data_IF_007902947247
#
_entry.id   IF_007902947247
#
_cell.length_a   1.000
_cell.length_b   1.000
_cell.length_c   1.000
_cell.angle_alpha   90.00
_cell.angle_beta   90.00
_cell.angle_gamma   90.00
#
_symmetry.space_group_name_H-M   'P 1'
#
loop_
_entity.id
_entity.type
_entity.pdbx_description
1 polymer ?
#
# COMPACT_ATOMS: atom_id res chain seq x y z
N UNK A 1 36.17 -42.02 -4.14
CA UNK A 1 35.08 -41.40 -2.44
C UNK A 1 35.37 -40.16 -3.38
N UNK A 2 33.95 -39.53 -3.49
CA UNK A 2 33.65 -38.03 -3.81
C UNK A 2 32.90 -37.38 -2.36
N UNK A 3 33.99 -36.35 -2.59
CA UNK A 3 33.62 -35.62 -1.23
C UNK A 3 32.64 -34.39 -1.35
N UNK A 4 31.27 -34.82 -1.19
CA UNK A 4 30.55 -33.36 -1.33
C UNK A 4 30.45 -32.27 -0.48
N UNK A 5 30.88 -30.94 -1.10
CA UNK A 5 30.49 -29.84 -0.29
C UNK A 5 29.67 -29.39 -0.69
N UNK A 6 28.65 -29.43 1.00
CA UNK A 6 27.36 -28.69 0.89
C UNK A 6 27.53 -27.49 0.84
N UNK A 7 27.05 -26.52 -0.01
CA UNK A 7 27.15 -24.91 -0.09
C UNK A 7 25.72 -24.94 1.14
N UNK A 8 25.86 -24.27 1.97
CA UNK A 8 24.61 -23.20 2.55
C UNK A 8 24.17 -22.76 1.57
N UNK A 9 23.30 -22.55 1.24
CA UNK A 9 22.67 -21.54 0.93
C UNK A 9 22.27 -20.75 1.98
N UNK A 10 23.01 -19.45 2.25
CA UNK A 10 22.79 -18.29 2.52
C UNK A 10 21.41 -17.44 2.28
N UNK A 11 20.54 -17.98 2.21
CA UNK A 11 19.28 -17.48 1.85
C UNK A 11 18.80 -16.17 2.75
N UNK A 12 19.17 -15.22 1.90
CA UNK A 12 19.70 -13.81 2.32
C UNK A 12 17.98 -13.66 1.50
N UNK A 13 17.32 -13.88 2.69
CA UNK A 13 15.74 -13.74 2.39
C UNK A 13 15.82 -11.83 2.99
N UNK A 14 16.26 -10.90 2.95
CA UNK A 14 15.52 -9.39 2.40
C UNK A 14 14.47 -9.15 2.41
N UNK A 15 13.65 -10.25 1.81
CA UNK A 15 12.21 -10.08 1.11
C UNK A 15 11.20 -10.24 2.56
N UNK A 16 11.65 -10.82 3.33
CA UNK A 16 10.97 -10.93 4.76
C UNK A 16 10.96 -9.60 5.47
N UNK A 17 10.27 -8.75 4.44
CA UNK A 17 9.81 -7.25 5.33
C UNK A 17 8.46 -7.25 6.32
N UNK A 18 8.86 -7.24 7.79
CA UNK A 18 7.93 -7.62 8.61
C UNK A 18 6.77 -7.46 8.12
N UNK A 19 5.32 -8.86 9.04
CA UNK A 19 4.55 -8.81 8.98
C UNK A 19 3.83 -7.21 9.28
N UNK A 20 2.94 -6.21 9.29
CA UNK A 20 2.49 -5.49 9.63
C UNK A 20 1.99 -5.98 11.35
N UNK A 21 3.04 -6.08 12.12
CA UNK A 21 2.98 -6.35 13.34
C UNK A 21 2.45 -5.13 14.44
N UNK A 22 1.11 -4.70 14.02
CA UNK A 22 0.24 -4.34 15.01
C UNK A 22 0.46 -4.34 16.71
N UNK A 23 1.05 -3.72 17.34
CA UNK A 23 1.29 -4.38 18.73
C UNK A 23 0.42 -3.58 19.14
N UNK A 24 -0.39 -2.32 18.99
CA UNK A 24 -1.62 -1.97 19.55
C UNK A 24 -2.81 -3.50 19.88
N UNK A 25 -2.86 -4.22 18.70
CA UNK A 25 -3.74 -5.31 18.90
C UNK A 25 -3.16 -6.47 19.54
N UNK A 26 -2.20 -6.74 20.65
CA UNK A 26 -1.00 -7.62 21.26
C UNK A 26 -0.95 -8.81 19.83
N UNK A 27 -0.04 -7.65 19.14
CA UNK A 27 0.60 -8.93 17.81
C UNK A 27 -0.28 -9.85 17.01
N UNK A 28 -1.52 -9.61 16.92
CA UNK A 28 -2.80 -9.80 16.10
C UNK A 28 -2.55 -8.91 15.15
N UNK A 29 -2.70 -9.23 13.75
CA UNK A 29 -2.98 -8.43 12.36
C UNK A 29 -4.87 -8.05 12.70
N UNK A 30 -5.10 -7.06 11.85
CA UNK A 30 -6.80 -6.36 12.04
C UNK A 30 -7.89 -7.81 11.49
N UNK A 31 -7.78 -8.80 11.09
CA UNK A 31 -8.33 -9.67 10.63
C UNK A 31 -8.56 -10.72 12.22
N UNK A 32 -7.52 -11.51 12.25
CA UNK A 32 -7.72 -11.94 13.57
C UNK A 32 -8.03 -11.39 14.49
N UNK A 33 -8.24 -9.76 14.91
CA UNK A 33 -8.59 -9.12 15.84
C UNK A 33 -9.94 -8.64 15.24
N UNK A 34 -10.80 -9.22 14.06
CA UNK A 34 -11.85 -8.78 13.83
C UNK A 34 -12.50 -7.33 13.76
N UNK A 35 -10.88 -6.69 13.17
CA UNK A 35 -11.37 -5.08 13.08
C UNK A 35 -11.83 -5.05 12.01
N UNK A 36 -10.84 -5.44 10.96
CA UNK A 36 -11.01 -5.51 9.45
C UNK A 36 -11.05 -6.71 9.02
N UNK A 37 -11.82 -6.96 7.99
CA UNK A 37 -11.20 -8.42 7.16
C UNK A 37 -10.62 -7.27 5.87
N UNK A 38 -10.57 -6.48 5.84
CA UNK A 38 -8.91 -6.33 5.08
C UNK A 38 -7.77 -5.69 5.82
N UNK A 39 -6.76 -5.73 5.07
CA UNK A 39 -5.66 -4.84 5.57
C UNK A 39 -5.29 -3.59 5.44
N UNK A 40 -4.63 -3.00 6.24
CA UNK A 40 -3.97 -1.63 5.67
C UNK A 40 -3.30 -1.38 4.71
N UNK A 41 -2.95 -0.66 3.80
CA UNK A 41 -2.34 -0.84 2.77
C UNK A 41 -1.46 0.49 2.71
N UNK A 42 -0.26 0.70 3.04
CA UNK A 42 0.72 1.62 2.85
C UNK A 42 1.28 2.14 1.47
N UNK A 43 1.58 2.70 0.63
CA UNK A 43 2.35 2.77 -0.71
C UNK A 43 2.13 4.43 -1.10
N UNK A 44 3.66 4.48 -1.57
CA UNK A 44 3.31 6.13 -1.95
C UNK A 44 3.26 7.26 -1.52
N UNK A 45 3.14 7.24 0.16
CA UNK A 45 2.48 8.16 0.86
C UNK A 45 1.29 8.08 1.24
N UNK A 46 0.47 7.01 0.42
CA UNK A 46 -1.06 6.76 1.00
C UNK A 46 -0.66 5.86 1.99
N UNK A 47 -1.42 5.96 2.63
CA UNK A 47 -2.65 4.67 4.06
C UNK A 47 -3.73 4.76 3.14
N UNK A 48 -3.98 3.34 2.48
CA UNK A 48 -5.03 2.95 1.90
C UNK A 48 -6.36 2.30 3.01
N UNK A 49 -7.40 1.99 3.21
CA UNK A 49 -7.91 0.88 4.17
C UNK A 49 -9.46 0.76 3.77
N UNK A 50 -9.85 -0.12 3.59
CA UNK A 50 -11.19 -0.57 3.90
C UNK A 50 -11.65 -0.66 5.48
N UNK A 51 -12.45 -0.25 5.93
CA UNK A 51 -12.19 0.00 7.66
C UNK A 51 -13.98 -0.72 8.05
N UNK A 52 -14.74 -1.06 7.31
CA UNK A 52 -15.92 -1.79 7.49
C UNK A 52 -16.63 -0.98 7.50
N UNK A 53 -17.95 0.01 7.15
CA UNK A 53 -18.61 0.65 8.04
C UNK A 53 -19.55 -0.47 8.49
N UNK A 54 -20.32 0.29 9.69
CA UNK A 54 -21.55 -0.51 10.37
C UNK A 54 -22.68 -0.94 9.24
N UNK A 55 -22.93 -2.38 9.40
CA UNK A 55 -23.56 -3.19 8.10
C UNK A 55 -25.28 -2.40 8.02
N UNK A 56 -26.08 -3.43 7.70
CA UNK A 56 -27.76 -3.05 7.78
C UNK A 56 -27.77 -3.76 8.98
N UNK A 57 -28.89 -3.08 9.77
CA UNK A 57 -29.68 -3.99 10.89
C UNK A 57 -30.19 -4.70 10.52
N UNK A 58 -30.17 -5.85 11.58
CA UNK A 58 -30.57 -7.41 11.59
C UNK A 58 -31.02 -7.63 13.19
N UNK A 59 -32.56 -7.54 13.31
CA UNK A 59 -33.37 -7.63 14.57
C UNK A 59 -32.38 -6.38 15.70
N UNK A 60 -31.74 -7.05 16.73
CA UNK A 60 -31.57 -6.52 17.90
C UNK A 60 -30.00 -5.71 17.40
N UNK A 61 -29.26 -6.00 16.71
CA UNK A 61 -27.83 -5.25 15.96
C UNK A 61 -27.58 -5.05 14.32
N UNK A 62 -26.21 -5.08 13.92
CA UNK A 62 -25.97 -4.67 12.72
C UNK A 62 -25.32 -5.73 12.15
N UNK A 63 -24.95 -6.26 11.20
CA UNK A 63 -23.84 -7.16 10.61
C UNK A 63 -22.86 -6.86 10.08
N UNK A 64 -21.74 -6.96 10.49
CA UNK A 64 -20.49 -6.40 9.59
C UNK A 64 -20.11 -8.13 8.83
N UNK A 65 -18.96 -7.19 8.20
CA UNK A 65 -18.14 -8.01 6.88
C UNK A 65 -18.09 -9.77 7.38
N UNK A 66 -17.66 -9.48 8.85
CA UNK A 66 -17.33 -10.62 9.48
C UNK A 66 -18.45 -12.16 9.61
N UNK A 67 -19.95 -11.02 9.54
CA UNK A 67 -20.98 -11.95 9.77
C UNK A 67 -21.51 -11.80 11.34
N UNK A 68 -20.79 -10.90 12.14
CA UNK A 68 -20.94 -10.94 13.01
C UNK A 68 -22.27 -9.74 13.76
N UNK A 69 -23.04 -9.88 14.73
CA UNK A 69 -23.88 -9.16 15.06
C UNK A 69 -23.44 -8.16 16.03
N UNK A 70 -23.50 -6.61 15.40
CA UNK A 70 -22.15 -5.62 16.59
C UNK A 70 -23.61 -4.57 16.68
N UNK A 71 -23.14 -4.19 17.63
CA UNK A 71 -24.25 -2.99 18.51
C UNK A 71 -23.49 -1.63 18.33
N UNK A 72 -24.78 -0.77 18.37
CA UNK A 72 -23.43 0.74 18.30
C UNK A 72 -22.64 0.79 19.15
N UNK A 73 -22.47 0.62 20.23
CA UNK A 73 -21.57 0.71 21.47
C UNK A 73 -19.88 -0.41 20.99
N UNK A 74 -20.88 -1.34 20.48
CA UNK A 74 -19.47 -2.16 20.08
C UNK A 74 -18.50 -1.73 18.65
N UNK A 75 -19.35 -1.21 17.77
CA UNK A 75 -19.33 -0.56 16.35
C UNK A 75 -18.17 0.76 17.32
N UNK A 76 -18.52 1.48 18.22
CA UNK A 76 -17.68 3.02 18.31
C UNK A 76 -16.62 2.28 19.23
N UNK A 77 -16.78 0.93 19.74
CA UNK A 77 -15.09 0.17 20.08
C UNK A 77 -14.72 -0.02 19.43
N UNK A 78 -15.12 -0.43 17.96
CA UNK A 78 -14.16 -0.77 16.82
C UNK A 78 -13.42 0.74 16.25
N UNK A 79 -14.22 1.27 16.28
CA UNK A 79 -13.83 2.97 15.51
C UNK A 79 -12.44 3.37 16.37
N UNK A 80 -12.58 2.76 17.54
CA UNK A 80 -11.50 3.53 18.26
C UNK A 80 -10.17 2.40 18.37
N UNK A 81 -10.10 1.14 18.21
CA UNK A 81 -9.48 0.25 18.18
C UNK A 81 -8.67 0.73 16.47
N UNK A 82 -9.77 1.15 15.80
CA UNK A 82 -9.58 1.46 13.68
C UNK A 82 -8.47 2.73 14.23
N UNK A 83 -8.95 3.66 15.23
CA UNK A 83 -7.79 4.61 15.11
C UNK A 83 -6.84 4.40 16.25
N UNK A 84 -6.58 3.90 16.72
CA UNK A 84 -5.08 3.19 17.60
C UNK A 84 -4.10 2.29 15.70
N UNK A 85 -4.98 1.75 15.01
CA UNK A 85 -4.05 1.11 14.29
C UNK A 85 -3.74 2.14 12.93
N UNK A 86 -4.38 3.26 12.71
CA UNK A 86 -4.43 4.49 11.97
C UNK A 86 -3.38 4.94 12.34
N UNK A 87 -3.22 4.90 13.48
CA UNK A 87 -2.22 6.10 14.18
C UNK A 87 -0.65 5.19 14.89
N UNK A 88 -1.01 4.34 14.75
CA UNK A 88 0.61 2.96 14.55
C UNK A 88 0.92 3.05 13.57
N UNK A 89 0.46 2.62 12.21
CA UNK A 89 0.80 3.05 10.87
C UNK A 89 1.80 4.07 10.39
N UNK A 90 1.10 5.43 10.88
CA UNK A 90 1.37 6.44 10.73
C UNK A 90 2.84 6.61 11.67
N UNK A 91 2.72 6.15 12.63
CA UNK A 91 4.16 6.45 13.53
C UNK A 91 5.56 5.84 13.09
N UNK A 92 4.91 4.40 12.52
CA UNK A 92 5.83 3.84 11.54
C UNK A 92 6.20 4.23 10.64
N UNK A 93 5.74 4.83 9.76
CA UNK A 93 5.54 5.88 8.29
C UNK A 93 5.26 6.65 7.97
N UNK A 94 6.12 7.52 8.33
CA UNK A 94 6.37 8.99 8.64
C UNK A 94 5.96 9.60 7.07
N UNK A 95 6.21 9.08 6.15
CA UNK A 95 6.54 9.39 4.91
C UNK A 95 5.06 9.42 4.35
N UNK A 96 3.83 9.03 5.31
CA UNK A 96 2.34 9.14 4.70
C UNK A 96 1.73 10.55 4.93
N UNK A 97 1.42 11.27 3.79
CA UNK A 97 1.26 12.26 3.57
C UNK A 97 -0.69 12.13 3.31
N UNK A 98 -1.47 11.33 2.75
CA UNK A 98 -2.91 11.34 2.89
C UNK A 98 -3.38 9.80 4.21
N UNK A 99 -4.34 9.75 4.34
CA UNK A 99 -4.77 8.70 4.75
C UNK A 99 -6.82 8.58 4.37
N UNK A 100 -7.01 7.41 3.21
CA UNK A 100 -7.84 6.67 2.88
C UNK A 100 -8.62 5.72 3.06
N UNK A 101 -9.72 6.17 3.67
CA UNK A 101 -10.79 4.81 4.27
C UNK A 101 -12.01 4.67 3.00
N UNK A 102 -11.82 3.83 2.97
CA UNK A 102 -13.24 3.21 2.81
C UNK A 102 -14.19 2.25 3.51
N UNK A 103 -15.41 2.71 3.28
CA UNK A 103 -16.54 2.08 4.30
C UNK A 103 -15.96 2.60 5.52
N UNK A 104 -15.97 3.80 6.03
CA UNK A 104 -15.46 4.88 7.02
C UNK A 104 -17.34 5.01 7.43
N UNK A 105 -16.62 5.80 8.72
CA UNK A 105 -18.38 5.92 9.45
C UNK A 105 -19.18 7.10 8.91
N UNK A 106 -20.35 7.08 8.54
CA UNK A 106 -21.44 7.67 7.46
C UNK A 106 -21.74 8.75 8.90
N UNK A 107 -22.57 8.42 9.78
CA UNK A 107 -23.36 9.21 10.80
C UNK A 107 -21.83 9.94 11.68
N UNK A 108 -22.57 11.49 11.90
CA UNK A 108 -21.81 12.63 12.27
C UNK A 108 -21.88 11.66 13.66
N UNK A 109 -21.85 11.46 14.25
CA UNK A 109 -21.78 11.12 15.79
C UNK A 109 -20.30 9.72 15.81
N UNK A 110 -20.83 8.78 14.58
CA UNK A 110 -19.59 7.86 14.16
C UNK A 110 -18.34 8.32 13.70
N UNK A 111 -18.24 9.31 12.94
CA UNK A 111 -17.33 10.36 11.83
C UNK A 111 -16.79 10.87 13.26
N UNK A 112 -17.28 11.23 14.66
CA UNK A 112 -16.69 12.39 15.78
C UNK A 112 -16.07 11.63 16.81
N UNK A 113 -16.54 9.89 16.81
CA UNK A 113 -16.00 8.85 17.64
C UNK A 113 -14.58 8.99 17.27
N UNK A 114 -14.42 8.28 15.73
CA UNK A 114 -13.16 7.99 15.00
C UNK A 114 -12.16 9.12 15.11
N UNK A 115 -12.70 10.62 14.68
CA UNK A 115 -11.50 11.76 14.89
C UNK A 115 -11.24 11.98 16.30
N UNK A 116 -12.09 12.27 17.47
CA UNK A 116 -11.38 12.07 18.70
C UNK A 116 -10.97 11.12 19.00
N UNK A 117 -10.70 9.98 18.65
CA UNK A 117 -9.93 8.78 18.91
C UNK A 117 -8.39 8.89 18.10
N UNK A 118 -8.48 9.24 17.15
CA UNK A 118 -7.13 10.31 16.35
C UNK A 118 -6.54 10.85 16.92
N UNK A 119 -7.12 11.99 17.69
CA UNK A 119 -6.87 13.34 18.20
C UNK A 119 -5.82 12.64 19.57
N UNK A 120 -6.41 11.77 20.01
CA UNK A 120 -5.45 10.73 21.43
C UNK A 120 -3.98 11.18 20.73
N UNK A 121 -3.65 10.66 19.49
CA UNK A 121 -2.51 10.56 19.40
C UNK A 121 -1.53 11.61 18.70
N UNK A 122 0.39 11.91 19.00
CA UNK A 122 0.74 12.36 18.84
C UNK A 122 1.30 12.49 17.53
N UNK A 123 1.28 11.25 16.59
CA UNK A 123 2.04 10.80 15.29
C UNK A 123 0.05 11.57 14.09
N UNK A 124 -0.96 11.46 14.96
CA UNK A 124 -2.15 11.91 14.15
C UNK A 124 -1.95 13.97 14.05
N UNK A 125 -1.37 14.31 14.99
CA UNK A 125 -1.59 15.74 15.19
C UNK A 125 -1.66 17.13 13.79
N UNK A 126 -0.78 16.33 12.90
CA UNK A 126 -0.18 16.59 11.39
C UNK A 126 -1.19 16.14 10.55
N UNK A 127 -2.17 15.14 10.55
CA UNK A 127 -3.88 15.28 10.21
C UNK A 127 -4.61 16.08 10.54
N UNK A 128 -4.96 16.40 10.88
CA UNK A 128 -6.13 16.75 12.22
C UNK A 128 -6.26 17.87 12.68
N UNK A 129 -5.78 18.94 11.50
CA UNK A 129 -5.78 20.60 11.73
C UNK A 129 -7.30 21.16 12.27
N UNK A 130 -8.16 20.53 10.92
CA UNK A 130 -9.47 20.51 10.97
C UNK A 130 -10.40 19.53 11.31
N UNK A 131 -11.65 19.79 12.11
CA UNK A 131 -12.50 18.81 13.04
C UNK A 131 -12.78 17.98 11.86
N UNK A 132 -12.55 17.52 10.40
CA UNK A 132 -13.52 16.89 9.23
C UNK A 132 -12.48 16.24 8.81
N UNK A 133 -12.83 15.02 8.04
CA UNK A 133 -12.75 14.27 6.85
C UNK A 133 -13.05 14.93 5.89
N UNK A 134 -12.15 14.82 4.52
CA UNK A 134 -12.75 15.11 3.17
C UNK A 134 -13.89 13.96 2.69
N UNK A 135 -14.56 14.28 2.56
CA UNK A 135 -15.76 13.03 1.94
C UNK A 135 -16.37 13.67 0.34
N UNK A 136 -17.09 12.73 -0.31
CA UNK A 136 -18.02 13.28 -1.45
C UNK A 136 -19.34 13.91 -0.64
N UNK A 137 -19.60 14.79 -1.41
CA UNK A 137 -21.08 15.49 -1.17
C UNK A 137 -21.72 15.68 -1.70
N UNK A 138 -21.96 15.11 -3.13
CA UNK A 138 -22.76 14.33 -4.02
C UNK A 138 -24.70 14.13 -3.54
N UNK A 139 -25.41 14.35 -4.00
CA UNK A 139 -27.01 13.81 -3.80
C UNK A 139 -26.52 12.17 -4.45
N UNK A 140 -26.69 11.39 -3.47
CA UNK A 140 -27.02 9.95 -2.99
C UNK A 140 -26.52 9.23 -1.77
N UNK A 141 -26.57 7.65 -1.80
CA UNK A 141 -26.45 7.39 -0.51
C UNK A 141 -24.91 7.28 -0.39
N UNK A 142 -24.56 7.66 0.59
CA UNK A 142 -23.15 7.75 1.72
C UNK A 142 -21.94 5.77 1.62
N UNK A 143 -21.26 6.07 1.03
CA UNK A 143 -20.66 5.00 1.19
C UNK A 143 -19.21 5.10 1.97
N UNK A 144 -19.19 5.91 2.72
CA UNK A 144 -18.11 6.11 3.75
C UNK A 144 -16.52 6.26 3.17
N UNK A 145 -16.20 6.86 2.26
CA UNK A 145 -14.98 7.55 1.44
C UNK A 145 -14.57 8.80 2.88
N UNK A 146 -13.89 8.70 3.40
CA UNK A 146 -12.87 9.68 4.40
C UNK A 146 -11.51 9.07 3.51
N UNK A 147 -11.13 11.15 3.47
CA UNK A 147 -9.57 10.97 3.54
C UNK A 147 -9.22 11.82 4.72
N UNK A 148 -8.21 12.22 4.95
CA UNK A 148 -7.19 13.05 5.50
C UNK A 148 -6.16 13.29 4.94
N UNK A 149 -6.05 14.77 4.70
CA UNK A 149 -4.25 14.87 4.22
C UNK A 149 -3.33 15.41 5.20
N UNK A 150 -2.23 15.23 5.10
CA UNK A 150 -1.28 16.32 6.39
C UNK A 150 -1.62 17.74 5.82
N UNK A 151 -1.50 18.38 6.75
CA UNK A 151 -1.97 19.70 7.12
C UNK A 151 -0.93 20.85 6.29
N UNK A 152 0.37 19.92 5.88
CA UNK A 152 1.20 20.96 4.97
C UNK A 152 0.73 21.48 3.52
N UNK A 153 -0.42 20.65 3.48
CA UNK A 153 -1.46 20.70 2.25
C UNK A 153 -2.49 21.13 2.18
N UNK A 154 -2.83 22.22 1.35
CA UNK A 154 -4.28 22.64 0.92
C UNK A 154 -4.73 21.32 0.08
N UNK A 155 -5.37 20.98 0.09
CA UNK A 155 -6.71 20.03 -0.14
C UNK A 155 -7.42 20.70 -1.20
N UNK A 156 -7.68 20.33 -1.79
CA UNK A 156 -9.22 20.98 -3.00
C UNK A 156 -9.72 20.04 -3.45
N UNK A 157 -11.09 19.78 -3.61
CA UNK A 157 -11.86 19.03 -4.40
C UNK A 157 -11.80 18.78 -5.94
N UNK A 158 -10.96 17.89 -6.79
CA UNK A 158 -11.27 18.03 -7.85
C UNK A 158 -12.90 17.22 -8.92
N UNK A 159 -13.53 18.62 -10.04
CA UNK A 159 -14.39 17.48 -10.22
C UNK A 159 -13.94 16.77 -11.52
N UNK A 160 -13.78 15.59 -11.70
CA UNK A 160 -13.96 14.93 -12.94
C UNK A 160 -15.00 14.85 -14.19
N UNK A 161 -14.87 15.33 -14.98
CA UNK A 161 -16.30 15.22 -15.92
C UNK A 161 -16.12 13.95 -16.76
N UNK A 162 -17.60 14.08 -16.50
CA UNK A 162 -18.42 12.48 -17.03
C UNK A 162 -18.58 11.72 -15.78
N UNK A 163 -18.22 12.16 -14.86
CA UNK A 163 -18.12 10.96 -13.21
C UNK A 163 -19.96 10.80 -13.39
N UNK A 164 -20.69 12.07 -13.58
CA UNK A 164 -22.46 11.96 -13.17
C UNK A 164 -22.93 11.23 -14.23
N UNK A 165 -22.29 10.89 -15.60
CA UNK A 165 -22.87 9.74 -16.45
C UNK A 165 -22.43 8.23 -15.77
N UNK A 166 -21.89 8.17 -14.55
CA UNK A 166 -21.79 6.77 -13.63
C UNK A 166 -22.81 7.00 -12.55
N UNK A 167 -23.93 6.36 -12.19
CA UNK A 167 -24.80 6.88 -11.57
C UNK A 167 -24.64 5.72 -10.36
N UNK A 168 -23.90 4.94 -10.82
CA UNK A 168 -23.79 3.88 -9.81
C UNK A 168 -21.94 3.92 -9.36
N UNK A 169 -21.40 5.47 -9.41
CA UNK A 169 -20.01 5.92 -9.06
C UNK A 169 -20.29 7.12 -7.99
N UNK A 170 -21.48 7.53 -7.80
CA UNK A 170 -21.97 8.57 -6.81
C UNK A 170 -21.84 8.23 -5.25
N UNK A 171 -21.01 9.05 -4.91
CA UNK A 171 -20.43 9.08 -3.57
C UNK A 171 -19.62 7.69 -3.18
N UNK A 172 -19.02 6.83 -4.48
CA UNK A 172 -18.06 6.11 -4.66
C UNK A 172 -16.82 6.72 -4.59
N UNK A 173 -16.87 7.86 -5.73
CA UNK A 173 -15.92 8.35 -5.74
C UNK A 173 -15.02 9.40 -6.00
N UNK A 174 -14.19 9.94 -5.65
CA UNK A 174 -13.72 11.29 -5.08
C UNK A 174 -12.34 11.62 -5.73
N UNK A 175 -11.52 12.81 -6.49
CA UNK A 175 -10.75 12.94 -6.45
C UNK A 175 -10.04 14.32 -5.94
N UNK A 176 -9.10 14.79 -5.10
CA UNK A 176 -8.60 15.85 -4.50
C UNK A 176 -7.25 15.91 -5.29
N UNK A 177 -7.54 17.36 -5.39
CA UNK A 177 -5.51 17.65 -5.25
C UNK A 177 -5.01 18.41 -3.96
N UNK A 178 -4.15 18.04 -4.04
CA UNK A 178 -2.94 18.58 -2.54
C UNK A 178 -2.19 19.23 -3.19
N UNK A 179 -2.07 20.55 -2.62
CA UNK A 179 -0.85 21.61 -2.79
C UNK A 179 -0.31 21.22 -1.50
N UNK A 180 1.27 21.74 -1.78
CA UNK A 180 2.25 21.90 -0.80
C UNK A 180 3.66 22.78 -1.69
N UNK A 181 3.16 24.21 -1.57
CA UNK A 181 4.16 25.47 -1.78
C UNK A 181 3.67 24.78 -3.46
N UNK A 182 4.81 24.53 -4.24
CA UNK A 182 4.90 24.49 -5.81
C UNK A 182 4.80 22.97 -5.74
N UNK A 183 4.24 22.12 -5.32
CA UNK A 183 4.55 20.51 -5.20
C UNK A 183 2.50 20.67 -5.68
N UNK A 184 2.07 19.36 -6.63
CA UNK A 184 0.83 19.61 -6.47
C UNK A 184 0.58 17.62 -6.87
N UNK A 185 0.27 17.52 -5.91
CA UNK A 185 -0.33 15.94 -5.75
C UNK A 185 -1.78 15.62 -5.89
N UNK A 186 -2.52 14.61 -6.49
CA UNK A 186 -3.62 13.91 -6.83
C UNK A 186 -3.92 12.79 -6.12
N UNK A 187 -4.81 12.83 -5.45
CA UNK A 187 -5.20 11.56 -4.80
C UNK A 187 -6.85 10.75 -5.14
N UNK A 188 -7.08 10.21 -5.82
CA UNK A 188 -8.00 9.37 -6.01
C UNK A 188 -8.90 8.29 -5.40
N UNK A 189 -10.02 8.37 -4.34
CA UNK A 189 -10.24 7.09 -3.40
C UNK A 189 -11.93 6.81 -4.00
N UNK A 190 -11.58 5.73 -4.14
CA UNK A 190 -13.08 4.82 -4.91
C UNK A 190 -13.26 3.72 -3.78
N UNK A 191 -14.74 3.40 -3.98
CA UNK A 191 -15.14 1.97 -4.13
C UNK A 191 -16.28 1.49 -4.75
N UNK A 192 -15.89 0.16 -5.44
CA UNK A 192 -16.36 0.29 -6.48
C UNK A 192 -17.36 -1.00 -5.84
N UNK A 193 -18.45 -0.80 -6.80
CA UNK A 193 -19.88 -1.76 -6.53
C UNK A 193 -18.84 -3.32 -6.27
N UNK A 194 -19.35 -4.51 -6.10
CA UNK A 194 -19.35 -5.44 -6.38
C UNK A 194 -20.19 -5.94 -7.53
N UNK A 195 -19.29 -6.89 -8.59
CA UNK A 195 -20.17 -7.29 -9.70
C UNK A 195 -19.35 -8.76 -9.83
N UNK A 196 -18.97 -9.87 -8.82
CA UNK A 196 -18.83 -10.91 -9.03
C UNK A 196 -17.44 -11.40 -9.84
N UNK A 197 -16.37 -10.32 -10.47
CA UNK A 197 -15.44 -10.43 -10.67
C UNK A 197 -13.80 -10.60 -9.98
N UNK A 198 -14.17 -11.11 -9.08
CA UNK A 198 -13.31 -10.90 -8.14
C UNK A 198 -11.79 -11.91 -8.62
N UNK A 199 -12.66 -13.31 -9.15
CA UNK A 199 -11.64 -14.60 -9.36
C UNK A 199 -11.44 -14.23 -11.01
N UNK A 200 -11.52 -13.17 -11.37
CA UNK A 200 -11.72 -12.99 -12.85
C UNK A 200 -9.72 -13.10 -13.46
N UNK A 201 -9.61 -13.62 -14.30
CA UNK A 201 -7.94 -13.13 -14.51
C UNK A 201 -7.52 -12.83 -16.13
N UNK A 202 -8.93 -13.13 -16.99
CA UNK A 202 -9.09 -12.76 -18.32
C UNK A 202 -9.98 -11.17 -18.05
N UNK A 203 -9.51 -10.36 -18.62
CA UNK A 203 -10.14 -8.52 -19.13
C UNK A 203 -11.54 -9.29 -19.81
N UNK A 204 -11.40 -10.28 -21.00
CA UNK A 204 -12.55 -10.47 -21.55
C UNK A 204 -13.60 -11.59 -20.96
N UNK A 205 -13.50 -11.81 -19.74
CA UNK A 205 -14.31 -12.64 -19.07
C UNK A 205 -14.73 -11.90 -18.00
N UNK A 206 -14.42 -10.71 -17.70
CA UNK A 206 -15.19 -9.57 -17.12
C UNK A 206 -16.46 -9.35 -17.00
N UNK A 207 -17.44 -9.04 -16.23
CA UNK A 207 -18.90 -8.64 -16.36
C UNK A 207 -18.92 -7.03 -16.86
N UNK A 208 -20.19 -6.71 -17.80
CA UNK A 208 -19.78 -5.62 -18.33
C UNK A 208 -19.74 -3.91 -17.61
N UNK A 209 -20.43 -4.61 -16.43
CA UNK A 209 -19.97 -3.36 -15.40
C UNK A 209 -18.79 -3.43 -15.09
N UNK A 210 -17.52 -4.56 -14.66
CA UNK A 210 -16.46 -4.35 -14.42
C UNK A 210 -15.41 -3.66 -15.30
N UNK A 211 -15.94 -4.17 -16.91
CA UNK A 211 -15.55 -3.28 -17.69
C UNK A 211 -15.21 -2.11 -17.59
N UNK A 212 -16.41 -1.41 -17.46
CA UNK A 212 -16.95 0.15 -17.33
C UNK A 212 -16.08 0.48 -16.54
N UNK A 213 -15.60 0.19 -15.30
CA UNK A 213 -15.03 0.47 -14.27
C UNK A 213 -13.53 0.44 -14.57
N UNK A 214 -12.85 -0.51 -15.16
CA UNK A 214 -11.87 -0.42 -16.09
C UNK A 214 -11.29 0.75 -16.74
N UNK A 215 -12.52 0.79 -17.49
CA UNK A 215 -12.38 1.62 -18.49
C UNK A 215 -12.52 3.17 -18.19
N UNK A 216 -13.23 3.63 -16.76
CA UNK A 216 -13.06 5.06 -15.71
C UNK A 216 -12.10 4.89 -15.10
N UNK A 217 -11.46 3.86 -15.05
CA UNK A 217 -10.04 3.89 -14.21
C UNK A 217 -9.04 4.04 -14.51
N UNK A 218 -8.98 3.49 -16.01
CA UNK A 218 -7.70 3.94 -16.96
C UNK A 218 -8.13 5.51 -17.63
N UNK A 219 -9.42 5.88 -17.88
CA UNK A 219 -9.56 7.23 -18.26
C UNK A 219 -8.60 8.35 -16.95
N UNK A 220 -9.01 7.83 -16.09
CA UNK A 220 -8.36 8.63 -14.95
C UNK A 220 -6.95 8.62 -15.00
N UNK A 221 -6.26 7.49 -14.81
CA UNK A 221 -5.11 7.56 -14.96
C UNK A 221 -4.27 7.85 -16.09
N UNK A 222 -5.14 8.28 -17.01
CA UNK A 222 -4.56 8.43 -18.66
C UNK A 222 -4.58 9.96 -18.57
N UNK A 223 -5.40 10.89 -18.41
CA UNK A 223 -6.05 12.12 -17.90
C UNK A 223 -4.90 12.93 -16.72
N UNK A 224 -4.14 12.04 -15.93
CA UNK A 224 -3.47 12.29 -14.91
C UNK A 224 -2.19 11.44 -14.94
N UNK A 225 -1.42 11.15 -16.31
CA UNK A 225 -0.44 10.08 -16.75
C UNK A 225 1.07 11.39 -16.38
N UNK A 226 0.77 12.10 -16.35
CA UNK A 226 1.88 13.14 -16.47
C UNK A 226 1.78 14.33 -15.03
N UNK A 227 0.93 13.79 -13.97
CA UNK A 227 0.67 14.06 -12.68
C UNK A 227 1.07 13.36 -11.72
N UNK A 228 1.27 13.74 -10.22
CA UNK A 228 1.83 12.75 -9.34
C UNK A 228 -0.13 12.43 -8.91
N UNK A 229 -0.28 11.58 -9.62
CA UNK A 229 -1.87 10.44 -8.86
C UNK A 229 -1.19 9.55 -8.22
N UNK A 230 -1.96 9.52 -7.11
CA UNK A 230 -2.51 8.29 -6.81
C UNK A 230 -3.85 7.57 -6.33
N UNK A 231 -4.08 6.36 -7.09
CA UNK A 231 -5.43 6.11 -7.08
C UNK A 231 -5.97 4.74 -5.80
N UNK A 232 -6.26 5.02 -4.92
CA UNK A 232 -6.63 3.88 -4.27
C UNK A 232 -7.71 3.45 -4.05
N UNK A 233 -8.52 2.65 -3.65
CA UNK A 233 -9.77 1.61 -3.93
C UNK A 233 -9.91 0.25 -3.55
N UNK A 234 -10.98 0.31 -3.32
CA UNK A 234 -11.66 -1.04 -2.66
C UNK A 234 -12.06 -1.43 -4.60
N UNK A 235 -11.20 -1.66 -5.13
CA UNK A 235 -11.96 -2.52 -6.33
C UNK A 235 -13.51 -3.65 -6.74
N UNK A 236 -13.12 -4.29 -5.57
CA UNK A 236 -14.62 -5.53 -5.38
C UNK A 236 -14.88 -6.16 -6.70
N UNK A 237 -13.23 -5.96 -8.01
CA UNK A 237 -12.78 -7.40 -8.89
C UNK A 237 -11.39 -7.00 -8.72
N UNK A 238 -11.41 -7.97 -10.09
CA UNK A 238 -9.70 -8.09 -9.96
C UNK A 238 -8.56 -6.90 -10.36
N UNK A 239 -8.37 -6.32 -9.86
CA UNK A 239 -7.63 -4.90 -10.19
C UNK A 239 -6.35 -5.23 -11.32
N UNK A 240 -5.47 -6.44 -11.28
CA UNK A 240 -4.20 -6.62 -12.34
C UNK A 240 -5.26 -7.14 -13.53
N UNK A 241 -6.68 -6.57 -14.04
CA UNK A 241 -6.95 -6.15 -15.18
C UNK A 241 -7.26 -5.16 -16.21
N UNK A 242 -7.27 -3.81 -15.07
CA UNK A 242 -7.28 -2.53 -15.73
C UNK A 242 -5.79 -2.13 -16.38
N UNK A 243 -4.81 -2.41 -16.05
CA UNK A 243 -3.82 -1.99 -16.70
C UNK A 243 -3.18 -3.06 -17.96
N UNK A 244 -2.34 -2.49 -18.99
CA UNK A 244 -1.98 -3.09 -19.90
C UNK A 244 -1.25 -4.28 -19.36
N UNK A 245 -0.57 -5.74 -20.27
CA UNK A 245 0.38 -6.57 -19.43
C UNK A 245 1.92 -5.81 -19.16
N UNK A 246 2.12 -4.61 -19.89
CA UNK A 246 3.45 -4.50 -19.70
C UNK A 246 3.64 -3.74 -18.73
N UNK A 247 2.64 -2.54 -17.98
CA UNK A 247 2.53 -1.68 -16.60
C UNK A 247 2.05 -2.68 -15.33
N UNK A 248 1.74 -3.83 -15.75
CA UNK A 248 1.50 -4.40 -14.16
C UNK A 248 2.89 -4.98 -13.49
N UNK A 249 4.28 -5.23 -14.33
CA UNK A 249 5.40 -5.27 -13.93
C UNK A 249 5.79 -4.25 -13.09
N UNK A 250 5.07 -2.84 -13.23
CA UNK A 250 5.67 -1.90 -12.99
C UNK A 250 4.53 -1.32 -11.90
N UNK A 251 3.61 -1.84 -12.12
CA UNK A 251 2.53 -2.01 -10.31
C UNK A 251 2.58 -3.30 -9.07
N UNK A 252 3.99 -3.55 -9.12
CA UNK A 252 4.57 -4.43 -8.10
C UNK A 252 4.84 -3.40 -6.79
N UNK A 253 3.51 -3.50 -6.08
CA UNK A 253 2.94 -3.35 -4.88
C UNK A 253 3.14 -4.70 -3.74
N UNK A 254 4.20 -4.64 -2.96
CA UNK A 254 4.57 -5.90 -2.17
C UNK A 254 3.58 -7.16 -1.51
N UNK A 255 3.99 -8.30 -1.77
CA UNK A 255 2.94 -9.59 -1.74
C UNK A 255 2.34 -9.62 -0.36
N UNK A 256 1.72 -8.40 0.49
CA UNK A 256 1.15 -8.93 1.67
C UNK A 256 0.43 -7.57 1.85
N UNK A 257 -0.22 -6.73 0.48
CA UNK A 257 -0.95 -5.69 0.56
C UNK A 257 -1.87 -5.11 -0.67
N UNK A 258 -1.40 -5.98 -1.59
CA UNK A 258 -1.82 -5.36 -3.02
C UNK A 258 -1.36 -6.44 -4.12
N UNK A 259 -2.35 -6.84 -4.73
CA UNK A 259 -2.05 -7.75 -6.07
C UNK A 259 -1.05 -8.22 -6.19
N UNK A 260 -1.17 -9.89 -5.37
CA UNK A 260 -0.01 -10.80 -6.27
C UNK A 260 -1.09 -11.94 -6.55
N UNK A 261 -1.41 -11.74 -7.93
CA UNK A 261 -0.62 -13.29 -8.43
C UNK A 261 0.54 -14.07 -8.05
N UNK A 262 0.29 -15.06 -6.96
CA UNK A 262 1.76 -15.58 -6.70
C UNK A 262 1.54 -16.36 -8.10
N UNK A 263 2.11 -16.02 -8.82
CA UNK A 263 2.70 -16.95 -10.14
C UNK A 263 3.52 -18.32 -9.50
N UNK A 264 3.02 -18.93 -8.83
CA UNK A 264 3.99 -20.16 -9.03
C UNK A 264 4.35 -20.97 -10.26
N UNK A 265 5.24 -20.78 -11.36
CA UNK A 265 5.62 -21.59 -12.07
C UNK A 265 6.05 -22.68 -11.68
N UNK A 266 4.99 -23.71 -10.80
CA UNK A 266 4.63 -24.99 -10.86
C UNK A 266 4.06 -25.64 -11.78
N UNK A 267 4.88 -26.12 -12.72
CA UNK A 267 4.11 -26.83 -13.72
C UNK A 267 3.79 -26.83 -15.32
N UNK A 268 4.22 -25.36 -15.53
CA UNK A 268 3.56 -23.96 -16.36
C UNK A 268 2.11 -24.29 -16.44
N UNK A 269 1.67 -24.17 -15.20
CA UNK A 269 -0.01 -24.20 -15.06
C UNK A 269 0.17 -22.76 -13.53
N UNK A 270 -0.59 -21.67 -14.16
CA UNK A 270 -0.15 -20.51 -13.10
C UNK A 270 -1.58 -20.59 -12.73
N UNK A 271 -1.49 -20.74 -10.94
CA UNK A 271 -2.09 -21.02 -9.76
C UNK A 271 -2.41 -19.63 -9.36
N UNK A 272 -3.46 -18.81 -9.28
CA UNK A 272 -4.36 -17.87 -8.50
C UNK A 272 -4.62 -18.40 -7.34
N UNK A 273 -3.87 -17.91 -5.84
CA UNK A 273 -3.82 -18.71 -4.62
C UNK A 273 -4.84 -17.35 -3.58
N UNK A 274 -4.65 -16.15 -4.35
CA UNK A 274 -5.63 -15.03 -3.62
C UNK A 274 -6.01 -13.70 -4.06
N UNK A 275 -6.54 -13.58 -4.46
CA UNK A 275 -7.21 -12.03 -5.03
C UNK A 275 -7.59 -11.47 -3.76
N UNK A 276 -6.56 -10.09 -3.65
CA UNK A 276 -7.23 -9.29 -2.96
C UNK A 276 -7.53 -8.08 -3.66
N UNK A 277 -9.15 -7.94 -3.12
CA UNK A 277 -9.54 -6.15 -4.73
C UNK A 277 -9.46 -4.98 -3.83
N UNK A 278 -8.24 -4.77 -3.22
CA UNK A 278 -7.89 -3.42 -2.88
C UNK A 278 -6.53 -3.09 -3.28
N UNK A 279 -6.36 -1.81 -3.35
CA UNK A 279 -4.86 -1.48 -3.74
C UNK A 279 -4.89 0.10 -4.28
N UNK A 280 -3.50 0.57 -4.49
CA UNK A 280 -3.35 1.79 -4.53
C UNK A 280 -2.17 1.69 -5.95
N UNK A 281 -2.89 2.09 -6.97
CA UNK A 281 -2.55 2.46 -8.39
C UNK A 281 -1.93 3.79 -8.53
N UNK A 282 -0.74 3.95 -9.20
CA UNK A 282 0.09 5.10 -9.78
C UNK A 282 0.11 5.64 -11.13
N UNK A 283 -0.29 6.70 -11.30
CA UNK A 283 0.29 7.63 -12.32
C UNK A 283 1.16 7.20 -13.03
N UNK A 284 1.65 7.19 -14.44
CA UNK A 284 2.76 7.01 -14.93
C UNK A 284 4.01 7.65 -14.51
N UNK A 285 3.84 9.08 -14.01
CA UNK A 285 4.98 10.05 -13.63
C UNK A 285 5.22 9.49 -12.67
N UNK A 286 4.41 8.82 -11.59
CA UNK A 286 4.61 8.01 -9.75
C UNK A 286 5.59 7.30 -10.49
N UNK A 287 4.85 5.33 -11.18
CA UNK A 287 5.95 4.45 -11.47
C UNK A 287 7.16 5.05 -11.84
N UNK A 288 7.09 5.90 -12.71
CA UNK A 288 8.80 6.73 -12.77
C UNK A 288 9.74 6.56 -12.03
N UNK A 289 8.87 7.94 -10.75
CA UNK A 289 9.50 8.22 -10.19
C UNK A 289 10.19 7.33 -9.04
N UNK A 290 8.88 6.13 -8.35
CA UNK A 290 9.39 4.92 -7.93
C UNK A 290 10.36 4.03 -8.26
N UNK A 291 10.06 4.28 -9.60
CA UNK A 291 11.28 3.13 -10.20
C UNK A 291 12.95 3.73 -9.93
N UNK A 292 12.91 5.16 -9.98
CA UNK A 292 14.14 5.84 -10.26
C UNK A 292 14.90 5.66 -8.81
N UNK A 293 13.79 5.84 -7.84
CA UNK A 293 13.95 5.96 -6.65
C UNK A 293 14.34 4.58 -5.50
N UNK A 294 13.89 3.69 -5.71
CA UNK A 294 14.58 2.01 -5.93
C UNK A 294 15.95 1.98 -6.80
N UNK A 295 16.10 2.49 -8.05
CA UNK A 295 16.94 2.04 -8.71
C UNK A 295 18.08 3.05 -7.80
N UNK A 296 18.24 4.06 -7.71
CA UNK A 296 18.91 5.04 -6.81
C UNK A 296 19.21 4.42 -5.31
N UNK A 297 18.44 3.96 -5.01
CA UNK A 297 18.51 2.89 -3.58
C UNK A 297 19.00 2.13 -4.08
N UNK A 298 18.98 0.85 -4.79
CA UNK A 298 19.66 -0.04 -5.39
C UNK A 298 21.51 -0.30 -5.58
N UNK A 299 21.60 1.16 -6.58
CA UNK A 299 22.65 1.99 -6.81
C UNK A 299 23.66 2.05 -5.88
N UNK A 300 22.90 3.11 -4.60
CA UNK A 300 23.40 3.27 -3.19
C UNK A 300 24.19 2.12 -2.29
N UNK A 301 23.16 1.02 -2.46
CA UNK A 301 23.12 -0.24 -1.35
C UNK A 301 24.42 -1.10 -2.64
N UNK A 302 24.59 -1.16 -3.43
CA UNK A 302 25.62 -1.94 -4.03
C UNK A 302 26.91 -1.29 -4.26
N UNK A 303 26.73 0.62 -4.16
CA UNK A 303 27.51 1.07 -3.95
C UNK A 303 28.36 1.11 -2.28
N UNK A 304 27.42 1.37 -1.55
CA UNK A 304 27.94 1.06 0.10
C UNK A 304 28.45 -0.60 0.50
N UNK A 305 27.59 -1.49 -0.28
CA UNK A 305 28.02 -2.92 -0.49
C UNK A 305 29.87 -2.91 -1.28
N UNK A 306 29.63 -2.72 -2.46
CA UNK A 306 31.16 -2.31 -2.77
C UNK A 306 32.07 -1.54 -2.23
N UNK A 307 31.63 -0.36 -1.15
CA UNK A 307 32.89 0.40 -0.36
C UNK A 307 33.25 -0.29 0.66
N UNK A 308 32.35 -1.50 1.44
CA UNK A 308 32.79 -2.20 2.14
C UNK A 308 33.66 -3.53 1.77
N UNK A 309 33.11 -3.70 0.59
CA UNK A 309 33.92 -4.77 -0.01
C UNK A 309 35.23 -4.12 -0.15
N UNK A 310 35.48 -3.20 -0.46
CA UNK A 310 37.00 -2.63 -0.65
C UNK A 310 37.70 -1.70 -0.01
N UNK A 311 36.92 -1.61 1.39
CA UNK A 311 37.41 -1.31 2.34
C UNK A 311 37.66 -2.37 3.19
N UNK A 312 37.17 -3.38 3.25
CA UNK A 312 37.83 -4.62 3.70
C UNK A 312 38.79 -5.35 3.26
N UNK A 313 38.61 -4.80 1.80
CA UNK A 313 39.83 -5.61 1.17
C UNK A 313 40.76 -5.15 1.45
N UNK A 314 40.93 -3.42 1.28
CA UNK A 314 42.09 -3.28 2.14
C UNK A 314 42.72 -3.35 3.06
N UNK A 315 41.98 -3.33 4.31
CA UNK A 315 42.06 -3.61 5.26
C UNK A 315 42.78 -5.00 5.83
N UNK A 316 42.30 -6.30 5.04
CA UNK A 316 42.99 -7.31 4.82
C UNK A 316 44.66 -6.79 3.71
N UNK A 317 44.74 -6.07 3.03
CA UNK A 317 45.73 -6.29 1.94
C UNK A 317 46.81 -5.28 3.24
N UNK A 318 46.38 -4.22 4.22
CA UNK A 318 46.95 -3.93 5.45
C UNK A 318 47.37 -4.68 6.13
N UNK A 319 46.58 -4.96 7.19
CA UNK A 319 46.68 -6.04 8.11
C UNK A 319 47.41 -6.95 7.48
N UNK A 320 48.16 -7.49 6.53
CA UNK A 320 48.81 -8.42 6.11
C UNK A 320 49.87 -8.52 5.62
N UNK A 321 49.91 -6.62 4.91
CA UNK A 321 51.37 -6.53 4.80
C UNK A 321 51.98 -6.24 6.02
N UNK A 322 51.67 -5.16 7.44
CA UNK A 322 51.97 -5.67 8.49
C UNK A 322 52.26 -6.52 9.10
N UNK A 323 51.23 -7.69 8.51
CA UNK A 323 51.99 -8.75 9.41
C UNK A 323 53.04 -9.37 8.69
N UNK A 324 53.23 -9.81 7.70
CA UNK A 324 54.42 -9.64 6.70
C UNK A 324 55.67 -8.99 6.82
N UNK A 325 55.63 -7.49 7.32
CA UNK A 325 56.67 -6.68 7.86
C UNK A 325 56.90 -7.31 9.85
N UNK A 326 55.91 -7.14 10.13
CA UNK A 326 56.72 -8.12 11.70
C UNK A 326 57.28 -9.69 11.25
N UNK A 327 56.87 -10.41 10.75
CA UNK A 327 57.54 -11.56 10.53
C UNK A 327 58.68 -11.76 9.57
N UNK A 328 59.10 -10.96 9.04
CA UNK A 328 60.10 -10.32 8.36
C UNK A 328 59.99 -11.45 7.09
N UNK A 329 59.08 -11.76 6.81
CA UNK A 329 58.81 -12.69 5.05
C UNK A 329 58.69 -12.04 4.17
N UNK A 330 60.12 -12.04 3.45
CA UNK A 330 60.53 -11.27 2.24
C UNK A 330 59.57 -12.25 1.44
N UNK A 331 58.81 -11.93 0.32
CA UNK A 331 57.83 -13.19 -0.47
C UNK A 331 59.44 -13.54 -1.34
N UNK A 332 59.45 -14.54 -1.84
CA UNK A 332 60.69 -15.60 -2.43
C UNK A 332 60.16 -14.80 -3.94
N UNK A 333 60.50 -14.07 -4.25
CA UNK A 333 60.25 -14.30 -5.89
C UNK A 333 61.03 -15.52 -6.60
N UNK A 334 59.62 -15.94 -7.28
CA UNK A 334 60.14 -17.32 -7.65
C UNK A 334 60.65 -16.97 -8.87
N UNK A 335 62.06 -18.15 -9.21
CA UNK A 335 62.86 -17.30 -10.22
C UNK A 335 62.34 -17.66 -11.58
N UNK A 336 62.40 -16.76 -12.48
CA UNK A 336 62.25 -16.84 -14.06
C UNK A 336 63.55 -18.19 -14.34
N UNK A 337 63.00 -19.44 -14.36
CA UNK A 337 63.36 -20.38 -15.15
C UNK A 337 62.81 -21.35 -15.53
N UNK A 338 62.93 -21.48 -17.46
CA UNK A 338 63.80 -21.18 -18.50
C UNK A 338 63.19 -22.30 -19.40
#
# INVERSE_FOLDING_TARGET
MKSQIQYKEEINDASAQAPNVCACLNNKDVIASKISDHHPIVHNGILFWNVMMQGRKRGNGFNNGFGIIENDADYKARLSKIAEVIAEVVEYNPSIEAICLCEGPIKDDDTKVLNDSLKAFPSMQRFISQDRFYKPNEVGPEWGLLMLADNRYKASKVNLEGISLLPNLVNRFQLWQLQDGDTTKYVALAHFPFSGDVYTTDRKLLSARSQVYCQFIQYVLDQYQDKSLNFCADFNFNPHLIGQPAERVLDHIINNNSILLNIEEKSGVFNVDTVTVDGVLLSQKEKQNYLNTRREQNLMTRLQWNDRFFKAALKVVIDQKEANAYLDYTPIASLQAG
#
